data_IF_280119988448
#
_entry.id   IF_280119988448
#
_cell.length_a   1.000
_cell.length_b   1.000
_cell.length_c   1.000
_cell.angle_alpha   90.00
_cell.angle_beta   90.00
_cell.angle_gamma   90.00
#
_symmetry.space_group_name_H-M   'P 1'
#
loop_
_entity.id
_entity.type
_entity.pdbx_description
1 polymer ?
#
# COMPACT_ATOMS: atom_id res chain seq x y z
N UNK A 1 -6.15 -27.42 1.75
CA UNK A 1 -6.19 -25.91 2.64
C UNK A 1 -5.25 -25.26 2.48
N UNK A 2 -5.64 -24.61 1.46
CA UNK A 2 -4.15 -23.53 1.02
C UNK A 2 -4.85 -22.01 0.41
N UNK A 3 -5.43 -21.39 1.23
CA UNK A 3 -6.20 -20.42 1.01
C UNK A 3 -5.50 -19.04 2.04
N UNK A 4 -4.89 -19.70 2.89
CA UNK A 4 -4.95 -18.38 3.93
C UNK A 4 -3.16 -18.26 3.90
N UNK A 5 -2.41 -18.61 3.19
CA UNK A 5 -1.12 -17.94 2.70
C UNK A 5 -1.03 -16.86 2.33
N UNK A 6 -1.99 -17.05 0.82
CA UNK A 6 -1.42 -16.14 0.03
C UNK A 6 -1.90 -14.55 0.50
N UNK A 7 -3.29 -14.39 1.81
CA UNK A 7 -3.79 -13.34 1.96
C UNK A 7 -2.39 -13.08 2.97
N UNK A 8 -1.61 -13.63 3.72
CA UNK A 8 -0.36 -12.84 4.85
C UNK A 8 0.60 -12.12 3.34
N UNK A 9 0.52 -12.69 1.99
CA UNK A 9 1.58 -12.26 1.21
C UNK A 9 0.90 -10.94 0.80
N UNK A 10 -0.41 -10.87 0.39
CA UNK A 10 -1.01 -10.00 -0.26
C UNK A 10 -0.89 -8.52 1.08
N UNK A 11 -1.69 -8.64 2.48
CA UNK A 11 -1.40 -8.15 3.74
C UNK A 11 0.19 -7.26 3.63
N UNK A 12 1.05 -8.36 3.18
CA UNK A 12 2.72 -7.82 3.84
C UNK A 12 2.94 -7.18 2.64
N UNK A 13 2.63 -6.75 1.18
CA UNK A 13 2.68 -6.22 0.15
C UNK A 13 2.00 -4.88 0.87
N UNK A 14 1.11 -4.69 0.95
CA UNK A 14 0.23 -3.67 1.30
C UNK A 14 1.11 -3.02 2.44
N UNK A 15 1.07 -3.68 3.42
CA UNK A 15 1.42 -2.95 5.14
C UNK A 15 2.90 -2.42 4.43
N UNK A 16 3.70 -2.94 4.04
CA UNK A 16 5.20 -2.91 3.37
C UNK A 16 5.37 -1.60 2.87
N UNK A 17 4.42 -1.66 1.62
CA UNK A 17 4.24 0.02 1.14
C UNK A 17 3.88 0.94 1.44
N UNK A 18 2.41 0.66 2.52
CA UNK A 18 2.39 1.96 3.14
C UNK A 18 3.03 2.60 4.63
N UNK A 19 3.66 1.89 5.04
CA UNK A 19 5.19 2.00 6.45
C UNK A 19 5.54 2.49 5.74
N UNK A 20 6.27 2.35 4.59
CA UNK A 20 7.14 3.35 3.42
C UNK A 20 6.89 4.40 3.30
N UNK A 21 5.85 4.38 2.60
CA UNK A 21 4.93 5.89 2.18
C UNK A 21 4.52 6.42 3.18
N UNK A 22 4.46 6.56 3.94
CA UNK A 22 4.07 6.78 5.28
C UNK A 22 5.35 7.22 6.42
N UNK A 23 6.53 6.70 6.67
CA UNK A 23 7.81 6.56 6.45
C UNK A 23 8.59 8.25 6.72
N UNK A 24 8.37 7.86 5.21
CA UNK A 24 8.96 9.14 4.13
C UNK A 24 8.54 11.07 4.36
N UNK A 25 7.16 10.65 4.54
CA UNK A 25 6.36 11.95 4.66
C UNK A 25 6.13 12.19 6.22
N UNK A 26 6.98 11.72 7.57
CA UNK A 26 6.59 11.46 8.52
C UNK A 26 4.98 11.71 8.94
N UNK A 27 4.17 10.83 8.13
CA UNK A 27 3.03 10.68 8.30
C UNK A 27 2.35 9.53 9.25
N UNK A 28 1.41 9.58 9.92
CA UNK A 28 1.07 8.50 10.77
C UNK A 28 -0.06 7.60 10.01
N UNK A 29 -0.06 5.93 9.65
CA UNK A 29 -0.76 5.48 9.13
C UNK A 29 -2.29 6.03 9.56
N UNK A 30 -2.67 5.92 10.48
CA UNK A 30 -3.88 6.01 11.29
C UNK A 30 -4.35 7.59 11.35
N UNK A 31 -3.99 8.49 10.72
CA UNK A 31 -4.22 9.96 9.94
C UNK A 31 -4.96 9.62 8.87
N UNK A 32 -6.25 11.07 8.88
CA UNK A 32 -6.83 10.97 6.81
C UNK A 32 -5.65 10.66 5.92
N UNK A 33 -4.48 11.30 5.58
CA UNK A 33 -4.09 10.73 4.86
C UNK A 33 -3.28 9.52 4.66
N UNK A 34 -3.12 9.00 5.76
CA UNK A 34 -2.56 7.69 5.77
C UNK A 34 -3.32 6.72 5.79
N UNK A 35 -4.92 7.11 5.93
CA UNK A 35 -6.01 6.15 5.88
C UNK A 35 -6.55 6.17 3.92
N UNK A 36 -6.61 7.59 3.80
CA UNK A 36 -6.44 7.38 2.10
C UNK A 36 -5.18 7.00 1.47
N UNK A 37 -4.70 7.11 1.67
CA UNK A 37 -3.21 6.58 0.99
C UNK A 37 -3.29 4.88 0.83
N UNK A 38 -3.84 4.20 2.02
CA UNK A 38 -4.64 3.11 2.18
C UNK A 38 -5.44 2.47 1.18
N UNK A 39 -6.61 3.59 0.99
CA UNK A 39 -7.68 3.18 -0.06
C UNK A 39 -6.99 3.01 -1.31
N UNK A 40 -6.24 4.20 -1.39
CA UNK A 40 -5.38 4.07 -2.86
C UNK A 40 -4.83 2.87 -3.29
N UNK A 41 -3.58 2.33 -2.51
CA UNK A 41 -2.90 0.75 -2.11
C UNK A 41 -4.08 -0.40 -2.56
N UNK A 42 -5.15 -0.47 -1.79
CA UNK A 42 -5.93 -1.19 -1.71
C UNK A 42 -6.14 -1.08 -3.40
N UNK A 43 -6.93 0.05 -4.17
CA UNK A 43 -7.27 0.12 -5.65
C UNK A 43 -5.91 0.07 -6.60
N UNK A 44 -4.98 0.19 -5.87
CA UNK A 44 -3.27 -0.04 -6.81
C UNK A 44 -3.36 -1.44 -7.04
N UNK A 45 -3.45 -1.76 -5.71
CA UNK A 45 -3.20 -3.66 -5.44
C UNK A 45 -4.30 -4.41 -6.41
N UNK A 46 -5.08 -4.07 -6.82
CA UNK A 46 -6.86 -4.77 -7.20
C UNK A 46 -6.13 -4.59 -9.03
N UNK A 47 -5.54 -3.01 -8.97
CA UNK A 47 -4.91 -3.22 -10.67
C UNK A 47 -3.59 -3.81 -11.28
N UNK A 48 -2.95 -4.49 -10.03
CA UNK A 48 -1.93 -5.62 -10.48
C UNK A 48 -0.59 -5.24 -9.78
N UNK A 49 -0.67 -3.80 -9.25
CA UNK A 49 0.79 -3.91 -8.23
C UNK A 49 0.56 -4.41 -7.14
N UNK A 50 1.12 -5.91 -7.57
CA UNK A 50 1.06 -6.33 -6.55
C UNK A 50 2.26 -6.81 -5.71
N UNK A 51 3.64 -5.89 -5.96
CA UNK A 51 4.53 -6.07 -5.46
C UNK A 51 5.18 -4.63 -4.22
N UNK A 52 5.68 -4.83 -3.43
CA UNK A 52 5.87 -3.52 -2.72
C UNK A 52 6.61 -1.97 -3.19
N UNK A 53 7.54 -2.59 -4.05
CA UNK A 53 8.22 -1.81 -5.11
C UNK A 53 7.41 -1.11 -5.74
N UNK A 54 6.63 -1.59 -6.83
CA UNK A 54 5.79 -0.67 -7.65
C UNK A 54 4.84 -0.71 -7.20
N UNK A 55 3.64 -0.79 -6.02
CA UNK A 55 2.90 -0.16 -4.96
C UNK A 55 3.11 0.92 -4.79
N UNK A 56 4.50 0.95 -4.15
CA UNK A 56 5.50 2.39 -3.46
C UNK A 56 5.07 3.27 -4.42
N UNK A 57 5.94 3.16 -5.58
CA UNK A 57 6.07 4.04 -7.26
C UNK A 57 5.15 4.05 -7.43
N UNK A 58 3.43 3.54 -7.60
CA UNK A 58 2.30 3.74 -7.58
C UNK A 58 1.70 5.04 -7.37
N UNK A 59 1.54 4.70 -5.54
CA UNK A 59 1.18 5.68 -4.60
C UNK A 59 1.97 7.08 -4.55
N UNK A 60 3.64 6.68 -5.22
CA UNK A 60 3.45 8.60 -5.44
C UNK A 60 3.04 9.28 -6.43
N UNK A 61 2.96 7.90 -7.67
CA UNK A 61 2.26 9.03 -8.94
C UNK A 61 0.95 9.00 -8.82
N UNK A 62 0.06 8.88 -7.99
CA UNK A 62 -1.18 8.54 -7.50
C UNK A 62 -1.31 10.08 -6.80
N UNK A 63 -0.68 10.55 -5.86
CA UNK A 63 -0.64 11.71 -4.95
C UNK A 63 -0.56 13.38 -6.18
N UNK A 64 0.04 13.35 -7.25
CA UNK A 64 0.31 14.34 -8.16
C UNK A 64 -0.85 14.55 -8.92
N UNK A 65 -1.48 13.48 -8.57
CA UNK A 65 -3.00 13.63 -9.74
C UNK A 65 -3.67 14.57 -9.47
#
# INVERSE_FOLDING_TARGET
MMRTLFFSDDIDVLASALFAWCAERSIRLQSQEGLSAANVAINLYDAGYQTQDRLLGALHDHEFR
#
